data_IF_785863203139
#
_entry.id   IF_785863203139
#
_cell.length_a   1.000
_cell.length_b   1.000
_cell.length_c   1.000
_cell.angle_alpha   90.00
_cell.angle_beta   90.00
_cell.angle_gamma   90.00
#
_symmetry.space_group_name_H-M   'P 1'
#
loop_
_entity.id
_entity.type
_entity.pdbx_description
1 polymer ?
#
# COMPACT_ATOMS: atom_id res chain seq x y z
N UNK A 1 6.10 13.58 16.58
CA UNK A 1 5.17 11.90 16.66
C UNK A 1 3.69 12.13 15.87
N UNK A 2 3.99 11.86 14.65
CA UNK A 2 2.74 12.17 13.76
C UNK A 2 1.47 10.88 13.67
N UNK A 3 0.31 10.93 14.11
CA UNK A 3 -0.41 9.73 14.39
C UNK A 3 -1.66 9.85 13.15
N UNK A 4 -1.95 8.70 12.68
CA UNK A 4 -2.36 8.39 11.28
C UNK A 4 -3.27 6.99 11.77
N UNK A 5 -4.16 6.72 10.88
CA UNK A 5 -5.19 5.57 10.98
C UNK A 5 -5.32 4.77 10.08
N UNK A 6 -5.11 3.39 10.45
CA UNK A 6 -5.16 2.10 9.53
C UNK A 6 -6.46 1.23 9.46
N UNK A 7 -7.17 1.06 8.40
CA UNK A 7 -8.03 -0.60 8.74
C UNK A 7 -7.71 -1.58 8.45
N UNK A 8 -7.71 -2.57 9.72
CA UNK A 8 -7.20 -4.25 10.01
C UNK A 8 -8.21 -4.25 8.46
N UNK A 9 -8.70 -4.73 7.49
CA UNK A 9 -9.42 -5.37 6.76
C UNK A 9 -9.22 -6.78 6.71
N UNK A 10 -7.64 -7.18 6.51
CA UNK A 10 -7.64 -8.47 6.52
C UNK A 10 -7.25 -9.04 8.33
N UNK A 11 -7.83 -8.90 9.39
CA UNK A 11 -7.58 -9.00 10.30
C UNK A 11 -6.40 -9.50 10.52
N UNK A 12 -4.76 -9.07 10.52
CA UNK A 12 -3.43 -9.29 10.44
C UNK A 12 -2.35 -8.27 10.92
N UNK A 13 -3.41 -7.48 11.44
CA UNK A 13 -2.24 -6.67 12.77
C UNK A 13 -1.76 -6.95 13.74
N UNK A 14 -2.94 -8.26 14.42
CA UNK A 14 -2.80 -7.94 15.67
C UNK A 14 -3.02 -9.78 15.69
N UNK A 15 -2.08 -10.57 16.42
CA UNK A 15 -2.87 -11.85 16.38
C UNK A 15 -4.23 -11.83 17.72
N UNK A 16 -5.10 -12.81 17.15
CA UNK A 16 -6.11 -12.92 18.00
C UNK A 16 -5.74 -12.92 19.71
N UNK A 17 -6.29 -11.98 19.95
CA UNK A 17 -5.68 -12.10 21.79
C UNK A 17 -4.72 -10.89 21.57
N UNK A 18 -4.05 -10.26 21.08
CA UNK A 18 -3.06 -9.77 21.94
C UNK A 18 -3.79 -8.28 21.85
N UNK A 19 -4.00 -7.24 22.61
CA UNK A 19 -4.15 -5.68 22.51
C UNK A 19 -3.61 -4.63 23.12
N UNK A 20 -2.08 -4.81 23.56
CA UNK A 20 -1.84 -3.51 23.55
C UNK A 20 -0.68 -2.87 22.68
N UNK A 21 0.07 -3.45 22.15
CA UNK A 21 1.06 -2.71 21.02
C UNK A 21 1.34 -4.30 20.27
N UNK A 22 1.60 -3.64 18.36
CA UNK A 22 1.90 -4.65 17.86
C UNK A 22 3.31 -3.28 17.02
N UNK A 23 4.16 -4.51 16.48
CA UNK A 23 5.56 -3.96 15.51
C UNK A 23 4.89 -4.53 14.34
N UNK A 24 4.75 -3.78 13.61
CA UNK A 24 5.30 -4.41 12.35
C UNK A 24 6.33 -3.81 11.21
N UNK A 25 6.83 -5.23 10.97
CA UNK A 25 7.66 -5.37 10.23
C UNK A 25 8.06 -5.52 8.88
N UNK A 26 9.01 -5.37 8.19
CA UNK A 26 9.57 -5.97 7.12
C UNK A 26 10.05 -7.24 6.94
N UNK A 27 9.70 -8.34 6.00
CA UNK A 27 10.66 -9.70 6.08
C UNK A 27 10.54 -9.93 4.56
N UNK A 28 11.42 -11.06 4.75
CA UNK A 28 12.25 -11.71 3.69
C UNK A 28 11.11 -12.29 2.92
N UNK A 29 11.81 -12.85 1.82
CA UNK A 29 10.97 -13.95 0.57
C UNK A 29 11.51 -15.35 0.82
N UNK A 30 10.92 -16.03 1.54
CA UNK A 30 11.31 -17.36 1.15
C UNK A 30 10.52 -17.81 0.25
N UNK A 31 10.89 -18.68 -0.71
CA UNK A 31 10.21 -19.84 -2.06
C UNK A 31 9.52 -20.74 -0.95
N UNK A 32 8.12 -20.99 -1.81
CA UNK A 32 7.51 -21.73 -1.53
C UNK A 32 7.74 -23.45 -2.09
N UNK A 33 8.26 -22.92 -3.32
CA UNK A 33 9.34 -24.09 -4.38
C UNK A 33 10.72 -24.12 -4.88
N UNK A 34 11.53 -24.97 -5.06
CA UNK A 34 12.49 -24.70 -5.29
C UNK A 34 12.79 -23.62 -6.92
N UNK A 35 11.93 -24.04 -7.68
CA UNK A 35 11.64 -23.35 -8.75
C UNK A 35 11.68 -21.62 -8.82
N UNK A 36 11.13 -21.15 -7.43
CA UNK A 36 10.98 -19.68 -7.33
C UNK A 36 12.37 -19.09 -6.52
N UNK A 37 13.36 -19.97 -6.65
CA UNK A 37 14.66 -19.59 -5.34
C UNK A 37 15.26 -18.54 -6.09
N UNK A 38 15.67 -18.59 -7.45
CA UNK A 38 16.16 -17.88 -8.49
C UNK A 38 15.49 -15.96 -7.96
N UNK A 39 14.15 -16.28 -8.17
CA UNK A 39 13.25 -14.95 -8.37
C UNK A 39 13.24 -14.10 -6.95
N UNK A 40 12.99 -15.35 -6.36
CA UNK A 40 13.26 -14.76 -4.43
C UNK A 40 14.66 -14.52 -4.14
N UNK A 41 15.55 -14.67 -4.98
CA UNK A 41 17.02 -14.17 -4.39
C UNK A 41 16.95 -12.74 -4.82
N UNK A 42 16.64 -13.05 -6.38
CA UNK A 42 16.74 -11.49 -7.11
C UNK A 42 15.71 -9.93 -6.11
N UNK A 43 14.51 -11.01 -5.89
CA UNK A 43 13.80 -10.00 -4.47
C UNK A 43 14.32 -9.27 -3.55
N UNK A 44 14.88 -10.60 -3.08
CA UNK A 44 15.87 -9.72 -1.28
C UNK A 44 17.03 -9.10 -2.09
N UNK A 45 17.63 -9.39 -3.23
CA UNK A 45 18.69 -8.33 -3.35
C UNK A 45 18.01 -6.82 -3.35
N UNK A 46 16.98 -6.94 -4.56
CA UNK A 46 16.27 -5.58 -4.70
C UNK A 46 15.89 -4.68 -3.43
N UNK A 47 15.36 -5.40 -2.47
CA UNK A 47 14.95 -5.40 -1.38
C UNK A 47 15.58 -5.74 -0.10
N UNK A 48 16.69 -5.60 0.27
CA UNK A 48 17.61 -6.10 1.63
C UNK A 48 16.85 -5.97 2.92
N UNK A 49 16.42 -4.81 3.04
CA UNK A 49 15.34 -4.87 4.24
C UNK A 49 13.75 -5.87 4.26
N UNK A 50 13.46 -6.38 3.23
CA UNK A 50 12.38 -7.25 3.08
C UNK A 50 11.27 -6.01 2.43
N UNK A 51 10.30 -7.29 2.57
CA UNK A 51 8.88 -6.14 1.87
C UNK A 51 7.74 -6.12 3.12
N UNK A 52 7.13 -5.29 2.99
CA UNK A 52 5.78 -5.11 3.68
C UNK A 52 4.86 -6.54 3.09
N UNK A 53 4.01 -6.75 4.09
CA UNK A 53 2.76 -7.94 3.76
C UNK A 53 2.06 -7.39 2.51
N UNK A 54 1.86 -5.90 2.14
CA UNK A 54 1.11 -5.62 0.75
C UNK A 54 2.36 -5.69 -0.27
N UNK A 55 3.64 -5.29 -0.12
CA UNK A 55 4.15 -5.39 -0.70
C UNK A 55 4.55 -6.62 -1.30
N UNK A 56 4.47 -8.21 -0.95
CA UNK A 56 4.16 -9.25 -1.08
C UNK A 56 3.35 -9.13 -2.21
N UNK A 57 1.82 -8.84 -1.86
CA UNK A 57 0.78 -9.05 -2.83
C UNK A 57 0.89 -8.46 -4.04
N UNK A 58 1.89 -7.51 -3.81
CA UNK A 58 1.89 -6.24 -5.18
C UNK A 58 3.41 -5.72 -6.14
N UNK A 59 3.47 -6.98 -5.31
CA UNK A 59 5.30 -7.45 -6.42
C UNK A 59 5.76 -8.43 -6.82
N UNK A 60 5.35 -9.35 -5.49
CA UNK A 60 5.72 -11.48 -5.87
C UNK A 60 4.43 -11.89 -5.49
N UNK A 61 3.90 -12.38 -7.01
CA UNK A 61 3.12 -12.87 -6.88
C UNK A 61 3.02 -14.10 -8.25
N UNK A 62 3.70 -15.42 -7.71
CA UNK A 62 4.47 -16.02 -8.47
C UNK A 62 3.52 -16.49 -9.49
N UNK A 63 1.64 -16.36 -9.00
CA UNK A 63 0.69 -17.00 -9.53
C UNK A 63 0.13 -16.10 -11.27
N UNK A 64 0.48 -14.72 -10.86
CA UNK A 64 -0.21 -13.76 -11.91
C UNK A 64 1.61 -13.28 -13.32
N UNK A 65 0.92 -13.83 -14.77
CA UNK A 65 1.51 -13.60 -15.75
C UNK A 65 1.27 -12.16 -16.24
N UNK A 66 2.14 -11.27 -16.42
CA UNK A 66 2.28 -10.46 -17.31
C UNK A 66 1.31 -10.16 -18.41
N UNK A 67 1.53 -11.57 -19.43
CA UNK A 67 0.24 -11.49 -20.39
C UNK A 67 -1.16 -11.51 -20.22
N UNK A 68 -1.23 -12.03 -19.25
CA UNK A 68 -2.57 -11.97 -18.78
C UNK A 68 -3.38 -10.59 -18.48
N UNK A 69 -4.08 -10.25 -19.03
CA UNK A 69 -4.73 -9.22 -18.90
C UNK A 69 -5.21 -9.02 -18.17
N UNK A 70 -5.45 -9.48 -16.63
CA UNK A 70 -6.41 -9.54 -15.55
C UNK A 70 -6.44 -8.36 -14.93
N UNK A 71 -7.13 -8.52 -13.78
CA UNK A 71 -7.13 -7.12 -12.48
C UNK A 71 -5.75 -7.13 -11.89
N UNK A 72 -5.17 -8.40 -11.11
CA UNK A 72 -4.15 -8.19 -10.73
C UNK A 72 -3.04 -8.11 -11.95
N UNK A 73 -2.83 -8.58 -12.70
CA UNK A 73 -1.68 -8.44 -13.24
C UNK A 73 -1.56 -6.60 -13.72
N UNK A 74 -2.74 -6.26 -13.85
CA UNK A 74 -2.41 -4.62 -13.92
C UNK A 74 -2.18 -3.93 -13.02
N UNK A 75 -2.22 -4.28 -11.84
CA UNK A 75 -2.07 -3.56 -10.42
C UNK A 75 -0.28 -3.66 -10.62
N UNK A 76 0.07 -4.90 -10.68
CA UNK A 76 1.34 -5.35 -10.65
C UNK A 76 1.59 -4.92 -11.50
N UNK A 77 1.98 -4.19 -12.50
CA UNK A 77 2.27 -3.16 -13.81
C UNK A 77 2.75 -1.89 -12.90
N UNK A 78 1.18 -1.36 -12.89
CA UNK A 78 0.61 0.11 -12.29
C UNK A 78 2.04 0.57 -11.04
N UNK A 79 1.95 -0.90 -10.12
CA UNK A 79 2.95 -1.11 -8.78
C UNK A 79 4.45 -1.07 -9.57
N UNK A 80 5.15 -1.36 -10.52
CA UNK A 80 6.54 -1.78 -11.13
C UNK A 80 6.69 0.13 -11.40
N UNK A 81 5.58 0.17 -11.98
CA UNK A 81 6.16 1.58 -13.13
C UNK A 81 6.18 2.74 -12.03
N UNK A 82 5.56 2.74 -10.84
CA UNK A 82 5.66 3.65 -9.68
C UNK A 82 6.24 3.10 -9.13
N UNK A 83 7.31 2.27 -8.74
CA UNK A 83 8.03 2.37 -7.89
C UNK A 83 9.63 2.55 -9.16
N UNK A 84 9.80 2.60 -9.75
CA UNK A 84 10.42 2.41 -11.23
C UNK A 84 10.87 4.35 -11.02
N UNK A 85 9.57 4.93 -10.90
CA UNK A 85 9.78 6.03 -10.89
C UNK A 85 10.32 6.84 -9.86
N UNK A 86 9.83 6.42 -8.59
CA UNK A 86 10.01 6.49 -7.26
C UNK A 86 11.82 6.50 -6.97
N UNK A 87 12.29 5.62 -7.53
CA UNK A 87 13.71 5.23 -7.52
C UNK A 87 14.62 5.84 -8.43
N UNK A 88 14.17 6.13 -9.34
CA UNK A 88 14.58 7.53 -10.02
C UNK A 88 14.82 8.78 -10.15
N UNK A 89 13.08 9.35 -9.71
CA UNK A 89 13.21 11.11 -9.17
C UNK A 89 12.89 11.25 -7.79
N UNK A 90 12.58 10.59 -7.07
CA UNK A 90 11.36 10.51 -5.56
C UNK A 90 12.68 9.82 -4.72
N UNK A 91 14.08 9.29 -5.33
CA UNK A 91 14.50 8.01 -4.44
C UNK A 91 14.18 8.36 -2.28
N UNK A 92 13.88 9.51 -2.00
CA UNK A 92 13.86 9.48 -0.37
C UNK A 92 12.33 9.61 0.03
N UNK A 93 11.41 9.33 -1.04
CA UNK A 93 10.15 9.14 -0.37
C UNK A 93 9.73 7.44 0.11
N UNK A 94 9.20 7.32 1.00
CA UNK A 94 9.34 5.27 1.46
C UNK A 94 8.57 4.86 0.28
N UNK A 95 8.98 3.82 -0.12
CA UNK A 95 8.14 2.75 -0.97
C UNK A 95 6.74 2.06 -0.53
N UNK A 96 5.89 2.21 -1.93
CA UNK A 96 5.21 1.41 -1.60
C UNK A 96 4.99 -0.16 -1.07
N UNK A 97 6.24 -0.76 -1.76
CA UNK A 97 6.46 -2.17 -1.20
C UNK A 97 6.98 -2.29 0.36
N UNK A 98 7.37 -1.33 0.95
CA UNK A 98 8.19 -1.52 2.63
C UNK A 98 7.11 -0.67 3.25
N UNK A 99 6.24 0.22 3.07
CA UNK A 99 5.02 1.06 3.46
C UNK A 99 3.78 0.14 3.99
N UNK A 100 3.36 0.68 5.49
CA UNK A 100 1.73 0.71 5.85
C UNK A 100 1.24 1.51 4.70
N UNK A 101 0.07 1.43 4.51
CA UNK A 101 -0.93 2.33 4.36
C UNK A 101 -1.98 2.60 5.05
N UNK A 102 -1.93 3.89 5.61
CA UNK A 102 -3.12 4.73 6.75
C UNK A 102 -3.81 5.72 6.00
N UNK A 103 -4.73 6.66 6.84
CA UNK A 103 -5.57 7.67 6.12
C UNK A 103 -4.55 8.77 7.00
N UNK A 104 -5.07 9.91 7.15
CA UNK A 104 -4.65 11.45 7.69
C UNK A 104 -5.54 11.49 8.94
N UNK A 105 -6.95 11.12 8.69
CA UNK A 105 -8.18 11.06 9.58
C UNK A 105 -8.93 9.73 9.89
N UNK A 106 -9.77 9.60 10.71
CA UNK A 106 -10.13 8.73 11.15
C UNK A 106 -11.67 8.70 10.38
N UNK A 107 -12.04 9.19 10.00
CA UNK A 107 -13.27 9.33 8.95
C UNK A 107 -12.95 9.10 7.52
N UNK A 108 -11.53 9.42 7.02
CA UNK A 108 -11.09 8.82 5.77
C UNK A 108 -10.77 7.58 5.67
N UNK A 109 -9.93 7.00 6.60
CA UNK A 109 -10.14 5.28 7.29
C UNK A 109 -11.24 4.78 7.19
N UNK A 110 -13.09 5.45 7.86
CA UNK A 110 -14.25 4.75 7.75
C UNK A 110 -14.59 4.77 7.05
N UNK A 111 -14.17 5.76 5.83
CA UNK A 111 -14.70 5.56 4.55
C UNK A 111 -14.06 4.80 3.31
N UNK A 112 -12.48 4.67 3.60
CA UNK A 112 -11.50 3.75 2.96
C UNK A 112 -12.42 2.64 3.30
N UNK A 113 -13.04 1.95 4.80
CA UNK A 113 -13.43 0.60 4.65
C UNK A 113 -14.34 0.94 4.12
N UNK A 114 -15.52 1.53 4.28
CA UNK A 114 -16.68 1.16 3.03
C UNK A 114 -16.56 1.13 1.38
N UNK A 115 -15.82 1.94 1.17
CA UNK A 115 -14.89 2.04 -0.07
C UNK A 115 -14.76 0.07 -0.75
N UNK A 116 -13.57 -0.04 0.50
CA UNK A 116 -12.95 -1.21 -0.04
C UNK A 116 -14.04 -2.77 0.47
N UNK A 117 -15.22 -2.57 1.04
CA UNK A 117 -15.90 -3.14 1.47
C UNK A 117 -16.99 -3.35 0.55
N UNK A 118 -17.57 -2.80 -0.51
CA UNK A 118 -18.19 -2.30 -1.62
C UNK A 118 -17.18 -2.98 -2.73
N UNK A 119 -15.67 -2.50 -2.88
CA UNK A 119 -15.52 -3.36 -3.84
C UNK A 119 -14.95 -4.45 -4.33
N UNK A 120 -14.99 -5.21 -2.71
CA UNK A 120 -14.67 -6.19 -2.24
C UNK A 120 -15.88 -7.71 -2.32
N UNK A 121 -17.22 -6.80 -2.70
CA UNK A 121 -18.24 -7.26 -2.52
C UNK A 121 -18.71 -8.01 -0.83
N UNK A 122 -17.65 -7.50 0.50
CA UNK A 122 -17.73 -8.24 1.87
C UNK A 122 -17.70 -7.93 3.00
N UNK A 123 -18.93 -7.23 3.25
CA UNK A 123 -19.62 -6.65 4.68
C UNK A 123 -18.42 -7.30 6.27
N UNK A 124 -17.86 -8.54 6.29
CA UNK A 124 -16.79 -8.28 7.37
C UNK A 124 -15.92 -7.17 7.36
N UNK A 125 -15.62 -6.36 6.56
CA UNK A 125 -14.51 -5.37 5.90
C UNK A 125 -15.34 -3.89 6.66
N UNK A 126 -16.53 -4.20 6.10
CA UNK A 126 -17.14 -2.89 7.49
C UNK A 126 -16.90 -2.88 8.86
N UNK A 127 -16.85 -3.99 9.47
CA UNK A 127 -16.77 -4.72 10.86
C UNK A 127 -14.92 -4.26 10.73
N UNK A 128 -14.37 -4.03 9.96
CA UNK A 128 -12.95 -4.14 10.54
C UNK A 128 -12.39 -2.91 11.56
N UNK A 129 -11.20 -3.60 12.30
CA UNK A 129 -11.14 -2.73 13.16
C UNK A 129 -10.00 -1.31 12.83
N UNK A 130 -10.18 -0.18 13.35
CA UNK A 130 -9.53 0.83 12.82
C UNK A 130 -8.46 1.05 13.83
N UNK A 131 -7.13 1.52 13.50
CA UNK A 131 -6.12 1.38 14.38
C UNK A 131 -5.26 2.61 14.63
N UNK A 132 -4.77 3.72 15.58
CA UNK A 132 -3.85 4.83 15.77
C UNK A 132 -2.18 3.72 14.93
N UNK A 133 -2.11 4.82 14.08
CA UNK A 133 -0.16 4.19 13.73
C UNK A 133 0.38 5.63 14.22
N UNK A 134 1.61 5.34 15.14
CA UNK A 134 2.72 6.31 15.31
C UNK A 134 3.98 6.24 14.67
N UNK A 135 4.36 7.36 14.44
CA UNK A 135 5.78 7.41 13.33
C UNK A 135 6.31 9.15 13.60
N UNK A 136 7.14 8.94 13.58
CA UNK A 136 8.20 9.88 13.47
C UNK A 136 8.74 9.97 11.74
N UNK A 137 9.24 9.00 10.82
CA UNK A 137 9.83 8.54 9.61
C UNK A 137 8.64 9.70 8.86
N UNK A 138 9.86 10.10 7.72
CA UNK A 138 8.84 11.16 6.47
C UNK A 138 8.18 9.91 6.09
N UNK A 139 6.91 10.29 6.09
CA UNK A 139 5.43 9.39 5.09
C UNK A 139 5.49 10.35 3.66
N UNK A 140 4.90 9.37 2.81
CA UNK A 140 4.63 9.94 1.75
C UNK A 140 2.96 9.85 1.75
N UNK A 141 2.38 11.15 1.18
CA UNK A 141 0.93 11.90 0.86
C UNK A 141 0.70 11.10 -0.61
N UNK A 142 0.04 10.32 -0.72
CA UNK A 142 -0.11 10.12 -2.63
C UNK A 142 -2.17 10.10 -2.66
N UNK A 143 -2.38 10.36 -4.30
CA UNK A 143 -3.46 10.54 -4.15
C UNK A 143 -4.15 9.41 -4.66
N UNK A 144 -5.12 8.40 -4.43
CA UNK A 144 -4.93 6.97 -5.29
C UNK A 144 -6.07 7.19 -6.19
N UNK A 145 -6.23 8.14 -6.81
CA UNK A 145 -7.01 7.83 -7.86
C UNK A 145 -5.97 8.38 -9.10
N UNK A 146 -4.63 8.50 -8.76
CA UNK A 146 -3.69 8.25 -9.71
C UNK A 146 -3.31 7.27 -9.93
N UNK A 147 -3.71 6.07 -9.53
CA UNK A 147 -2.85 4.70 -8.90
C UNK A 147 -3.96 3.74 -9.84
N UNK A 148 -4.09 4.31 -11.36
CA UNK A 148 -5.28 3.71 -12.04
C UNK A 148 -4.66 3.72 -13.41
N UNK A 149 -4.92 2.07 -13.81
CA UNK A 149 -4.05 1.55 -15.36
C UNK A 149 -4.92 2.55 -16.61
N UNK A 150 -6.32 3.10 -16.17
CA UNK A 150 -7.30 3.37 -17.57
C UNK A 150 -7.23 4.79 -18.25
N UNK A 151 -5.79 4.65 -18.82
CA UNK A 151 -5.04 5.87 -19.06
C UNK A 151 -4.19 5.31 -20.14
N UNK A 152 -3.88 5.93 -21.16
CA UNK A 152 -2.31 6.06 -22.33
C UNK A 152 -0.95 6.02 -21.52
N UNK A 153 -0.36 5.10 -21.79
CA UNK A 153 1.18 5.07 -21.21
C UNK A 153 1.69 5.97 -20.30
N UNK A 154 2.09 6.84 -21.58
CA UNK A 154 2.57 8.57 -21.06
C UNK A 154 1.91 9.12 -19.76
N UNK A 155 0.89 9.10 -19.93
CA UNK A 155 -0.17 9.77 -18.58
C UNK A 155 0.07 8.87 -17.31
N UNK A 156 0.00 7.17 -17.29
CA UNK A 156 0.28 6.74 -16.66
C UNK A 156 1.55 6.81 -15.79
N UNK A 157 2.71 7.09 -16.93
CA UNK A 157 3.49 7.45 -15.94
C UNK A 157 3.95 9.13 -15.72
N UNK A 158 2.71 9.87 -15.83
CA UNK A 158 2.59 11.39 -15.79
C UNK A 158 2.15 11.12 -14.16
N UNK A 159 1.15 10.35 -14.21
CA UNK A 159 0.65 10.36 -12.55
C UNK A 159 1.72 9.39 -11.82
N UNK A 160 2.72 8.85 -11.80
CA UNK A 160 3.06 8.32 -11.10
C UNK A 160 4.23 9.94 -10.72
N UNK A 161 4.38 10.82 -11.90
CA UNK A 161 5.26 11.82 -10.96
C UNK A 161 4.55 12.48 -10.23
N UNK A 162 3.44 13.07 -10.40
CA UNK A 162 2.29 14.06 -9.46
C UNK A 162 2.02 13.49 -7.83
N UNK A 163 2.21 11.57 -8.20
CA UNK A 163 1.65 10.83 -7.09
C UNK A 163 2.76 11.07 -6.03
N UNK A 164 4.46 10.89 -6.78
CA UNK A 164 5.39 11.05 -5.61
C UNK A 164 5.83 12.20 -5.63
N UNK A 165 5.06 13.33 -6.39
CA UNK A 165 5.74 14.78 -5.81
C UNK A 165 4.64 15.13 -4.79
N UNK A 166 3.40 14.68 -4.48
CA UNK A 166 2.46 15.03 -3.83
C UNK A 166 1.56 15.89 -3.72
N UNK A 167 1.14 15.85 -5.39
CA UNK A 167 0.39 16.36 -6.27
C UNK A 167 -0.83 15.71 -7.41
N UNK A 168 -2.05 16.52 -7.73
CA UNK A 168 -3.39 15.81 -7.87
C UNK A 168 -3.51 16.64 -8.83
N UNK A 169 -4.32 15.65 -10.30
CA UNK A 169 -5.08 17.02 -10.98
C UNK A 169 -6.61 16.92 -10.46
N UNK A 170 -7.02 18.37 -11.19
CA UNK A 170 -8.12 18.74 -11.10
C UNK A 170 -9.31 17.24 -11.40
N UNK A 171 -10.08 17.65 -10.84
CA UNK A 171 -11.18 16.73 -10.67
C UNK A 171 -12.45 17.49 -11.77
N UNK A 172 -12.53 16.80 -12.89
CA UNK A 172 -13.49 17.40 -14.04
C UNK A 172 -15.06 17.40 -13.26
N UNK A 173 -15.60 16.84 -12.03
CA UNK A 173 -17.15 16.78 -11.76
C UNK A 173 -16.73 17.58 -10.33
N UNK A 174 -15.85 18.25 -9.62
CA UNK A 174 -15.54 19.19 -8.99
C UNK A 174 -15.19 18.43 -7.64
N UNK A 175 -14.98 16.97 -7.47
CA UNK A 175 -14.54 15.59 -6.54
C UNK A 175 -13.43 16.16 -6.02
N UNK A 176 -13.45 15.76 -4.90
CA UNK A 176 -12.04 15.93 -3.87
C UNK A 176 -11.27 14.33 -3.74
N UNK A 177 -9.86 14.54 -4.29
CA UNK A 177 -8.94 13.28 -4.24
C UNK A 177 -8.78 12.61 -2.60
N UNK A 178 -8.66 11.47 -3.00
CA UNK A 178 -8.93 10.42 -1.99
C UNK A 178 -7.61 9.96 -1.58
N UNK A 179 -6.97 10.22 -0.45
CA UNK A 179 -5.40 10.79 -0.47
C UNK A 179 -5.40 9.13 0.69
N UNK A 180 -4.09 8.61 0.42
CA UNK A 180 -3.09 7.61 0.90
C UNK A 180 -2.15 7.88 1.60
N UNK A 181 -1.22 7.68 2.93
CA UNK A 181 -0.46 7.79 3.52
C UNK A 181 0.42 6.56 3.75
N UNK A 182 1.30 6.89 3.14
CA UNK A 182 2.75 5.51 2.96
C UNK A 182 3.78 6.16 4.16
N UNK A 183 3.58 4.78 5.31
CA UNK A 183 4.26 5.08 6.43
C UNK A 183 5.55 3.72 6.37
N UNK A 184 6.85 4.72 6.32
CA UNK A 184 7.63 3.59 5.93
C UNK A 184 7.96 2.27 7.22
N UNK A 185 8.33 0.85 7.48
CA UNK A 185 8.52 0.01 8.10
C UNK A 185 9.69 0.01 8.53
N UNK A 186 9.97 -0.48 9.48
CA UNK A 186 8.64 -0.78 10.96
C UNK A 186 8.07 0.53 11.88
N UNK A 187 7.00 0.09 12.21
CA UNK A 187 5.94 0.97 12.41
C UNK A 187 4.87 0.50 13.97
N UNK A 188 5.15 0.92 14.69
CA UNK A 188 4.04 0.43 15.94
C UNK A 188 2.56 1.09 15.80
N UNK A 189 2.00 0.12 15.66
CA UNK A 189 0.23 0.09 16.20
C UNK A 189 -0.03 0.71 17.37
N UNK A 190 -0.79 1.21 17.14
CA UNK A 190 -1.24 2.01 18.58
C UNK A 190 -2.90 1.74 18.71
N UNK A 191 -3.55 2.42 19.66
CA UNK A 191 -4.75 2.10 19.82
C UNK A 191 -5.88 1.90 18.90
N UNK A 192 -6.79 1.00 19.54
CA UNK A 192 -7.69 0.68 18.46
C UNK A 192 -8.59 1.90 18.59
N UNK A 193 -9.51 2.53 17.44
CA UNK A 193 -10.01 3.48 17.64
C UNK A 193 -12.16 2.80 17.77
N UNK A 194 -12.37 3.50 19.04
CA UNK A 194 -14.04 3.57 18.67
C UNK A 194 -14.87 3.96 17.98
N UNK A 195 -15.48 3.09 17.93
CA UNK A 195 -16.80 2.88 16.56
C UNK A 195 -17.66 4.09 17.27
#
# INVERSE_FOLDING_TARGET
MQKYYTADSANGLFEKGVSDFCLVGLGDYTPKQPEQAERADFLNQMYPEGLSKHGYNYLYNPNIMMGNLTHASKALMIGLVFELVRRSHFPEKPSRYQSLFACQQVSEAKQFRELLADEKENDQIRKASIYEVITQRTVHRGDMELVKSNCPVLELYRRAHLYWSGETVPYKDGGEPFWEILIPLPVLIGQRVPE
#
